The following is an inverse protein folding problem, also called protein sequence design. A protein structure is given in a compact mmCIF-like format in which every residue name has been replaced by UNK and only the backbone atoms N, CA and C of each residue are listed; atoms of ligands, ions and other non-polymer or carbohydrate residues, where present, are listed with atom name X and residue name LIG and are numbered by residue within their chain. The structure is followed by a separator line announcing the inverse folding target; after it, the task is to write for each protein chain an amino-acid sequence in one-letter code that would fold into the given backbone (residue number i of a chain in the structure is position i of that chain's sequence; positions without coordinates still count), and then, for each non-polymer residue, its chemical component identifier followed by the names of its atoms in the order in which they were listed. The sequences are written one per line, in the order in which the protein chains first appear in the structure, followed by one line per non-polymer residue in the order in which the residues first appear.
data_IF_442685168527
#
_entry.id   IF_442685168527
#
_cell.length_a   1.000
_cell.length_b   1.000
_cell.length_c   1.000
_cell.angle_alpha   90.00
_cell.angle_beta   90.00
_cell.angle_gamma   90.00
#
_symmetry.space_group_name_H-M   'P 1'
#
loop_
_entity.id
_entity.type
_entity.pdbx_description
1 polymer ?
#
# COMPACT_ATOMS: atom_id res chain seq x y z
N UNK A 1 10.85 -7.60 -9.33
CA UNK A 1 10.40 -6.06 -9.85
C UNK A 1 10.15 -5.55 -8.00
N UNK A 2 10.35 -6.77 -6.93
CA UNK A 2 10.29 -5.95 -5.49
C UNK A 2 10.25 -7.14 -5.01
N UNK A 3 10.54 -6.63 -3.26
CA UNK A 3 10.61 -7.16 -2.27
C UNK A 3 9.51 -6.84 -1.16
N UNK A 4 8.58 -7.77 -1.05
CA UNK A 4 7.30 -7.68 -0.02
C UNK A 4 8.01 -7.85 1.25
N UNK A 5 7.38 -8.01 2.20
CA UNK A 5 7.47 -7.89 3.70
C UNK A 5 7.48 -9.23 4.16
N UNK A 6 6.83 -10.34 3.33
CA UNK A 6 6.91 -11.88 3.09
C UNK A 6 7.01 -12.76 2.19
N UNK A 7 8.02 -11.82 1.09
CA UNK A 7 8.24 -13.21 0.25
C UNK A 7 8.82 -11.74 -1.01
N UNK A 8 9.63 -12.46 -1.98
CA UNK A 8 9.78 -11.68 -3.71
C UNK A 8 8.51 -11.90 -4.39
N UNK A 9 8.95 -10.37 -5.08
CA UNK A 9 7.48 -9.79 -6.09
C UNK A 9 8.36 -10.05 -7.36
N UNK A 10 8.08 -10.84 -8.71
CA UNK A 10 8.44 -11.32 -9.71
C UNK A 10 7.83 -10.61 -11.08
N UNK A 11 8.48 -10.11 -11.98
CA UNK A 11 7.48 -10.08 -13.30
C UNK A 11 7.34 -11.52 -13.77
N UNK A 12 6.16 -11.90 -14.37
CA UNK A 12 5.70 -13.21 -15.14
C UNK A 12 4.44 -12.78 -16.66
N UNK A 13 4.94 -13.72 -17.11
CA UNK A 13 3.91 -13.55 -18.32
C UNK A 13 3.01 -15.18 -18.27
N UNK A 14 1.86 -14.55 -18.70
CA UNK A 14 1.02 -15.71 -19.10
C UNK A 14 0.82 -16.01 -20.59
N UNK A 15 1.49 -17.31 -20.44
CA UNK A 15 2.13 -17.99 -21.79
C UNK A 15 0.08 -18.07 -22.83
N UNK A 16 0.09 -18.20 -22.52
CA UNK A 16 -1.48 -18.39 -23.58
C UNK A 16 -2.27 -16.85 -23.68
N UNK A 17 -2.21 -16.32 -22.90
CA UNK A 17 -2.84 -14.74 -23.27
C UNK A 17 -2.05 -13.62 -23.43
N UNK A 18 -0.62 -14.13 -23.19
CA UNK A 18 0.73 -12.81 -23.30
C UNK A 18 0.04 -11.50 -22.29
N UNK A 19 -0.60 -11.95 -21.23
CA UNK A 19 -0.91 -10.66 -20.30
C UNK A 19 0.50 -11.16 -19.42
N UNK A 20 0.99 -9.84 -18.98
CA UNK A 20 2.26 -9.63 -17.70
C UNK A 20 1.28 -9.74 -16.54
N UNK A 21 1.84 -10.48 -15.59
CA UNK A 21 1.19 -10.59 -13.83
C UNK A 21 2.52 -10.36 -13.36
N UNK A 22 2.20 -9.92 -11.84
CA UNK A 22 2.90 -10.00 -10.72
C UNK A 22 2.58 -11.15 -10.09
N UNK A 23 3.71 -12.08 -9.59
CA UNK A 23 4.40 -13.48 -9.14
C UNK A 23 4.96 -13.10 -7.54
N UNK A 24 3.85 -13.08 -6.18
CA UNK A 24 4.27 -13.26 -5.27
C UNK A 24 5.02 -14.69 -4.84
N UNK A 25 5.75 -15.11 -4.32
CA UNK A 25 6.67 -16.17 -3.95
C UNK A 25 7.31 -16.32 -2.70
N UNK A 26 6.49 -16.94 -1.66
CA UNK A 26 7.08 -17.37 -0.23
C UNK A 26 7.47 -18.77 -0.44
N UNK A 27 8.53 -18.93 0.40
CA UNK A 27 8.93 -20.32 0.89
C UNK A 27 7.97 -21.10 1.40
N UNK A 28 7.56 -22.39 1.37
CA UNK A 28 6.80 -23.15 2.16
C UNK A 28 7.52 -23.67 3.88
N UNK A 29 8.79 -23.68 3.64
CA UNK A 29 9.83 -23.43 4.53
C UNK A 29 9.55 -22.62 6.17
N UNK A 30 9.11 -21.05 5.49
CA UNK A 30 8.69 -20.10 6.38
C UNK A 30 8.47 -20.74 7.60
N UNK A 31 8.71 -19.97 8.49
CA UNK A 31 8.10 -20.64 9.71
C UNK A 31 6.62 -19.36 10.29
N UNK A 32 6.30 -18.75 9.75
CA UNK A 32 5.18 -18.55 9.70
C UNK A 32 4.53 -17.64 8.14
N UNK A 33 4.06 -19.17 7.53
CA UNK A 33 3.63 -18.96 6.31
C UNK A 33 2.28 -17.66 6.29
N UNK A 34 2.09 -16.34 5.33
CA UNK A 34 1.52 -15.90 5.46
C UNK A 34 0.49 -15.69 3.89
N UNK A 35 1.29 -16.00 3.05
CA UNK A 35 0.84 -15.75 1.48
C UNK A 35 -0.98 -16.51 1.69
N UNK A 36 -1.47 -17.47 1.77
CA UNK A 36 -2.20 -18.07 2.08
C UNK A 36 -3.42 -17.25 2.50
N UNK A 37 -3.05 -16.95 3.81
CA UNK A 37 -4.08 -16.23 4.88
C UNK A 37 -4.11 -14.51 4.06
N UNK A 38 -3.11 -13.82 3.13
CA UNK A 38 -3.36 -12.97 2.33
C UNK A 38 -3.98 -13.08 1.33
N UNK A 39 -3.77 -14.22 0.59
CA UNK A 39 -5.12 -14.29 -0.77
C UNK A 39 -5.99 -14.52 -0.97
N UNK A 40 -6.27 -14.91 0.58
CA UNK A 40 -7.89 -15.22 0.88
C UNK A 40 -8.46 -14.10 1.08
N UNK A 41 -7.91 -12.31 1.76
CA UNK A 41 -8.29 -11.49 2.08
C UNK A 41 -8.41 -10.67 0.94
N UNK A 42 -7.30 -10.96 -0.69
CA UNK A 42 -7.83 -10.31 -1.19
C UNK A 42 -8.97 -10.82 -1.80
N UNK A 43 -9.14 -12.55 -2.03
CA UNK A 43 -10.20 -12.75 -2.43
C UNK A 43 -11.72 -12.25 -1.47
N UNK A 44 -11.64 -11.76 -0.71
CA UNK A 44 -13.06 -11.27 0.08
C UNK A 44 -12.70 -9.74 -0.09
N UNK A 45 -11.82 -9.31 -0.98
CA UNK A 45 -11.68 -7.58 -1.19
C UNK A 45 -12.21 -7.44 -2.91
N UNK A 46 -12.58 -8.27 -3.26
CA UNK A 46 -12.50 -8.49 -5.11
C UNK A 46 -13.65 -7.88 -5.16
N UNK A 47 -13.33 -7.03 -6.84
CA UNK A 47 -14.20 -6.07 -7.42
C UNK A 47 -14.20 -4.72 -6.35
N UNK A 48 -13.75 -4.63 -5.56
CA UNK A 48 -12.95 -2.87 -5.03
C UNK A 48 -12.65 -2.71 -5.74
N UNK A 49 -12.57 -1.15 -5.94
CA UNK A 49 -11.84 -0.35 -6.78
C UNK A 49 -10.71 -0.16 -6.02
N UNK A 50 -9.32 0.01 -6.62
CA UNK A 50 -8.58 0.29 -6.66
C UNK A 50 -7.62 -1.02 -5.46
N UNK A 51 -8.12 -2.69 -5.84
CA UNK A 51 -8.20 -3.70 -5.06
C UNK A 51 -7.52 -4.60 -6.29
N UNK A 52 -6.14 -4.80 -6.97
CA UNK A 52 -5.66 -5.77 -7.54
C UNK A 52 -6.54 -6.98 -7.34
N UNK A 53 -6.41 -8.14 -8.74
CA UNK A 53 -7.41 -9.05 -9.24
C UNK A 53 -6.27 -9.65 -8.96
N UNK A 54 -6.56 -11.24 -7.92
CA UNK A 54 -5.74 -12.51 -8.22
C UNK A 54 -6.11 -13.13 -9.12
N UNK A 55 -5.65 -14.03 -10.17
CA UNK A 55 -5.49 -15.05 -10.93
C UNK A 55 -5.46 -16.19 -10.83
N UNK A 56 -4.33 -16.16 -9.82
CA UNK A 56 -4.31 -17.89 -9.10
C UNK A 56 -3.23 -17.48 -7.78
N UNK A 57 -3.97 -18.78 -7.09
CA UNK A 57 -2.99 -18.74 -6.20
C UNK A 57 -2.84 -20.26 -5.82
N UNK A 58 -1.88 -20.89 -5.46
CA UNK A 58 -0.84 -22.47 -5.00
C UNK A 58 0.30 -22.42 -4.56
N UNK A 59 0.26 -23.73 -4.36
CA UNK A 59 1.61 -24.20 -4.06
C UNK A 59 2.47 -25.07 -5.85
N UNK A 60 3.66 -24.61 -5.91
CA UNK A 60 4.39 -25.08 -6.82
C UNK A 60 6.14 -25.36 -6.32
N UNK A 61 6.33 -26.78 -6.19
CA UNK A 61 7.98 -27.08 -5.90
C UNK A 61 7.79 -26.44 -4.39
N UNK A 62 8.82 -25.64 -4.09
CA UNK A 62 9.37 -25.26 -2.33
C UNK A 62 8.73 -23.48 -2.17
N UNK A 63 7.34 -23.39 -3.18
CA UNK A 63 7.18 -21.92 -2.94
C UNK A 63 5.58 -22.08 -2.67
N UNK A 64 4.95 -21.19 -2.26
CA UNK A 64 3.77 -20.85 -1.82
C UNK A 64 3.36 -19.88 -2.84
N UNK A 65 2.33 -19.67 -3.84
CA UNK A 65 2.78 -18.56 -5.46
C UNK A 65 1.06 -17.90 -5.10
N UNK A 66 0.97 -16.59 -5.53
CA UNK A 66 0.24 -15.81 -5.55
C UNK A 66 0.42 -14.72 -7.11
N UNK A 67 -0.19 -14.92 -8.06
CA UNK A 67 -0.56 -14.16 -9.44
C UNK A 67 -1.19 -13.28 -9.03
N UNK A 68 -1.16 -12.33 -9.26
CA UNK A 68 -2.09 -11.18 -9.44
C UNK A 68 -1.99 -10.23 -10.71
N UNK A 69 -2.62 -8.93 -11.05
CA UNK A 69 -2.77 -7.84 -12.01
C UNK A 69 -1.30 -7.27 -11.75
N UNK A 70 -0.40 -7.16 -12.58
CA UNK A 70 0.34 -5.99 -12.62
C UNK A 70 0.24 -4.94 -12.37
N UNK A 71 0.79 -4.08 -11.36
CA UNK A 71 0.21 -2.66 -11.35
C UNK A 71 1.55 -1.65 -11.40
N UNK A 72 1.81 -0.49 -11.76
CA UNK A 72 2.91 0.14 -12.21
C UNK A 72 3.28 0.73 -10.67
N UNK A 73 4.35 2.08 -10.90
CA UNK A 73 5.00 2.14 -9.73
C UNK A 73 4.55 2.31 -8.09
N UNK A 74 5.18 2.44 -7.37
CA UNK A 74 4.68 3.00 -5.99
C UNK A 74 4.40 4.74 -6.13
N UNK A 75 3.31 4.73 -4.57
CA UNK A 75 3.41 6.32 -4.48
C UNK A 75 5.04 6.59 -3.98
N UNK A 76 5.81 5.87 -3.40
CA UNK A 76 6.87 6.21 -2.73
C UNK A 76 8.15 6.22 -4.18
N UNK A 77 8.01 5.30 -5.06
CA UNK A 77 9.05 5.12 -6.46
C UNK A 77 8.42 6.75 -6.96
N UNK A 78 7.25 7.23 -7.25
CA UNK A 78 6.78 8.09 -8.15
C UNK A 78 7.16 9.85 -7.16
N UNK A 79 7.39 9.15 -5.79
CA UNK A 79 7.51 10.36 -4.97
C UNK A 79 8.89 10.99 -4.84
N UNK A 80 9.86 9.85 -5.26
CA UNK A 80 11.16 9.62 -5.66
C UNK A 80 11.56 10.06 -6.80
N UNK A 81 10.59 10.11 -7.92
CA UNK A 81 11.03 10.14 -8.87
C UNK A 81 10.84 11.91 -9.45
N UNK A 82 9.92 12.18 -8.33
CA UNK A 82 9.57 13.83 -8.37
C UNK A 82 10.22 14.45 -7.83
N UNK A 83 11.51 14.04 -7.19
CA UNK A 83 12.71 14.68 -6.36
C UNK A 83 11.74 14.69 -4.81
N UNK A 84 11.35 14.05 -4.26
CA UNK A 84 10.65 14.17 -3.09
C UNK A 84 9.58 15.16 -2.77
N UNK A 85 9.06 15.98 -3.87
CA UNK A 85 8.23 16.77 -3.95
C UNK A 85 7.07 16.54 -4.29
N UNK A 86 5.70 16.58 -3.52
CA UNK A 86 5.07 16.43 -4.46
C UNK A 86 3.54 18.33 -4.44
N UNK A 87 3.27 18.47 -5.48
CA UNK A 87 2.38 19.73 -5.44
C UNK A 87 1.02 19.37 -4.30
N UNK A 88 0.33 20.25 -4.10
CA UNK A 88 -0.20 19.71 -3.23
C UNK A 88 -2.24 19.80 -3.89
N UNK A 89 -2.03 20.41 -5.21
CA UNK A 89 -2.96 19.21 -6.57
C UNK A 89 -2.30 18.01 -6.74
N UNK A 90 -1.32 17.26 -6.76
CA UNK A 90 -1.04 15.94 -6.57
C UNK A 90 -1.67 15.39 -5.03
N UNK A 91 -1.35 15.87 -4.09
CA UNK A 91 -1.51 15.29 -2.50
C UNK A 91 -3.20 15.23 -2.20
N UNK A 92 -3.86 16.50 -2.83
CA UNK A 92 -5.56 16.30 -2.89
C UNK A 92 -6.17 15.30 -3.58
N UNK A 93 -5.71 15.11 -4.89
CA UNK A 93 -5.99 14.05 -5.44
C UNK A 93 -5.78 12.65 -5.49
N UNK A 94 -4.58 12.48 -4.75
CA UNK A 94 -4.55 10.89 -3.78
C UNK A 94 -5.39 10.98 -2.33
N UNK A 95 -5.35 11.94 -2.01
CA UNK A 95 -5.92 12.03 -0.44
C UNK A 95 -7.46 11.39 -0.90
N UNK A 96 -7.81 12.01 -1.21
CA UNK A 96 -9.75 11.66 -1.97
C UNK A 96 -9.71 10.14 -2.22
N UNK A 97 -8.83 9.67 -3.42
CA UNK A 97 -8.35 7.99 -3.23
C UNK A 97 -7.99 7.25 -2.03
N UNK A 98 -7.34 7.63 -1.54
CA UNK A 98 -6.81 6.80 -0.63
C UNK A 98 -7.53 6.85 0.79
N UNK A 99 -8.37 7.63 1.16
CA UNK A 99 -9.28 7.38 1.59
C UNK A 99 -10.07 6.46 1.32
N UNK A 100 -10.84 6.50 0.54
CA UNK A 100 -11.80 5.39 -0.34
C UNK A 100 -11.29 4.43 -0.29
N UNK A 101 -9.54 3.88 -0.24
CA UNK A 101 -9.32 2.46 -0.64
C UNK A 101 -9.51 2.13 1.22
N UNK A 102 -8.97 3.39 2.14
CA UNK A 102 -9.33 2.51 3.28
C UNK A 102 -10.62 2.34 3.42
N UNK A 103 -11.29 3.10 3.30
CA UNK A 103 -12.90 2.98 3.99
C UNK A 103 -13.18 1.94 2.92
N UNK A 104 -13.03 1.29 2.36
CA UNK A 104 -13.60 -0.22 1.54
C UNK A 104 -12.66 -1.44 2.05
N UNK A 105 -11.45 -1.19 2.50
CA UNK A 105 -10.96 -2.00 3.38
C UNK A 105 -11.96 -2.31 4.59
N UNK A 106 -11.93 -1.16 5.15
CA UNK A 106 -12.89 -1.32 6.68
C UNK A 106 -14.37 -1.49 6.30
N UNK A 107 -14.97 -1.22 5.19
CA UNK A 107 -16.28 -1.93 5.27
C UNK A 107 -16.60 -3.16 4.62
N UNK A 108 -14.96 -4.37 4.50
CA UNK A 108 -15.02 -5.45 4.32
C UNK A 108 -14.55 -6.34 5.66
N UNK A 109 -14.89 -5.63 7.08
CA UNK A 109 -14.17 -5.64 8.46
C UNK A 109 -12.71 -6.08 8.70
N UNK A 110 -12.11 -5.42 7.83
CA UNK A 110 -10.63 -5.40 7.77
C UNK A 110 -10.39 -4.13 7.85
N UNK A 111 -8.74 -4.05 9.42
CA UNK A 111 -7.84 -2.99 9.24
C UNK A 111 -6.55 -3.50 8.18
N UNK A 112 -5.87 -2.91 7.96
CA UNK A 112 -4.56 -3.14 7.37
C UNK A 112 -3.53 -2.88 8.02
N UNK A 113 -3.18 -2.03 8.52
CA UNK A 113 -2.06 -2.01 9.51
C UNK A 113 -0.52 -1.38 9.14
N UNK A 114 -0.65 -1.52 7.52
CA UNK A 114 0.59 -1.16 6.86
C UNK A 114 0.38 0.39 6.04
N UNK A 115 0.17 0.96 6.77
CA UNK A 115 -0.12 2.18 5.31
C UNK A 115 0.78 2.99 5.59
N UNK A 116 1.14 2.89 4.10
CA UNK A 116 2.47 3.96 3.79
C UNK A 116 2.43 3.52 1.96
N UNK A 117 3.33 5.20 2.01
CA UNK A 117 3.41 5.08 0.37
C UNK A 117 3.74 3.84 -0.44
N UNK A 118 4.56 2.87 -0.30
CA UNK A 118 4.95 2.38 -0.96
C UNK A 118 3.80 0.81 -1.05
N UNK A 119 2.69 0.63 -0.59
CA UNK A 119 1.63 0.18 -0.66
C UNK A 119 0.38 0.52 -1.15
N UNK A 120 0.80 1.62 -1.84
CA UNK A 120 -0.24 2.33 -2.71
C UNK A 120 0.70 2.28 -4.25
N UNK A 121 0.02 1.85 -5.10
CA UNK A 121 0.24 1.65 -6.61
C UNK A 121 -0.52 2.36 -7.69
N UNK A 122 0.06 2.81 -8.38
CA UNK A 122 -0.63 3.02 -9.92
C UNK A 122 -0.93 2.16 -10.49
N UNK A 123 -2.05 2.34 -10.91
CA UNK A 123 -2.90 1.17 -12.21
C UNK A 123 -1.72 1.70 -13.41
N UNK A 124 -1.94 0.66 -14.91
CA UNK A 124 -1.47 0.50 -15.51
C UNK A 124 -2.36 1.11 -17.25
N UNK A 125 -2.25 1.60 -18.02
CA UNK A 125 -2.46 1.59 -19.33
C UNK A 125 -3.81 2.75 -18.88
N UNK A 126 -5.02 2.10 -19.45
CA UNK A 126 -6.46 2.90 -18.96
C UNK A 126 -6.75 2.87 -17.56
N UNK A 127 -6.22 2.34 -16.69
CA UNK A 127 -6.04 2.58 -15.10
C UNK A 127 -5.43 3.48 -14.58
N UNK A 128 -4.32 4.09 -14.97
CA UNK A 128 -3.10 4.68 -14.56
C UNK A 128 -3.02 5.94 -14.21
N UNK A 129 -4.34 6.81 -13.78
CA UNK A 129 -5.31 7.65 -12.78
C UNK A 129 -5.68 7.25 -11.95
N UNK A 130 -5.92 5.51 -11.85
CA UNK A 130 -6.09 4.88 -10.66
C UNK A 130 -5.35 3.95 -9.52
N UNK A 131 -5.25 4.94 -7.67
CA UNK A 131 -4.61 4.20 -6.69
C UNK A 131 -5.20 2.80 -6.36
N UNK A 132 -3.96 1.80 -6.74
CA UNK A 132 -4.22 0.45 -5.76
C UNK A 132 -3.84 1.05 -4.48
N UNK A 133 -4.50 -0.03 -3.50
CA UNK A 133 -3.65 -0.57 -2.75
C UNK A 133 -3.43 -2.20 -2.30
N UNK A 134 -2.17 -2.84 -1.97
CA UNK A 134 -1.67 -3.75 -2.02
C UNK A 134 -1.22 -4.21 -0.53
N UNK A 135 -0.47 -5.25 -0.15
CA UNK A 135 0.25 -5.93 0.64
C UNK A 135 -0.68 -6.26 1.89
N UNK A 136 -1.82 -7.22 2.31
CA UNK A 136 -2.91 -7.13 3.18
C UNK A 136 -1.73 -8.08 4.22
N UNK A 137 -0.82 -8.44 3.87
CA UNK A 137 0.09 -9.98 4.90
C UNK A 137 0.11 -8.98 6.64
N UNK A 138 0.09 -7.99 6.82
CA UNK A 138 -0.55 -7.51 8.20
C UNK A 138 -1.91 -7.22 8.64
N UNK A 139 -2.84 -7.40 7.63
CA UNK A 139 -4.39 -6.97 7.86
C UNK A 139 -4.89 -7.77 8.86
N UNK A 140 -6.07 -6.95 9.30
CA UNK A 140 -6.36 -8.14 10.41
C UNK A 140 -7.98 -7.88 10.87
N UNK A 141 -8.89 -8.67 10.33
CA UNK A 141 -10.32 -8.54 10.81
C UNK A 141 -10.74 -7.71 11.97
N UNK A 142 -11.08 -7.09 12.36
CA UNK A 142 -11.40 -5.66 13.46
C UNK A 142 -12.18 -5.82 13.72
N UNK A 143 -13.76 -6.66 13.45
CA UNK A 143 -15.05 -6.85 13.52
C UNK A 143 -15.77 -8.26 12.91
N UNK A 144 -16.65 -8.82 14.28
CA UNK A 144 -17.18 -9.79 13.07
C UNK A 144 -18.53 -9.48 11.95
N UNK A 145 -18.13 -10.65 11.02
CA UNK A 145 -18.66 -10.39 9.69
C UNK A 145 -19.89 -10.30 9.83
N UNK A 146 -20.92 -11.00 10.98
CA UNK A 146 -21.90 -11.22 10.70
C UNK A 146 -22.43 -9.92 12.41
N UNK A 147 -22.31 -10.54 13.12
CA UNK A 147 -22.33 -9.66 14.70
C UNK A 147 -22.38 -8.49 14.42
N UNK A 148 -21.18 -8.12 13.91
CA UNK A 148 -20.25 -6.54 13.96
C UNK A 148 -20.07 -6.28 14.80
N UNK A 149 -19.88 -6.99 16.29
CA UNK A 149 -19.13 -6.91 17.03
C UNK A 149 -17.62 -6.75 16.62
N UNK A 150 -16.81 -5.04 17.58
CA UNK A 150 -15.81 -5.07 16.83
C UNK A 150 -14.69 -5.66 18.44
N UNK A 151 -13.68 -6.32 17.83
CA UNK A 151 -12.46 -6.68 18.61
C UNK A 151 -12.30 -5.95 19.90
N UNK A 152 -12.22 -6.59 20.75
CA UNK A 152 -11.81 -6.24 22.45
C UNK A 152 -10.03 -5.30 22.46
N UNK A 153 -10.55 -3.93 22.92
CA UNK A 153 -9.42 -2.97 23.49
C UNK A 153 -8.20 -3.79 24.05
N UNK A 154 -7.00 -4.19 23.91
CA UNK A 154 -5.77 -4.60 24.19
C UNK A 154 -4.58 -3.35 24.38
N UNK A 155 -3.99 -3.72 25.57
CA UNK A 155 -2.52 -3.07 24.99
C UNK A 155 -1.61 -4.12 25.19
N UNK A 156 -0.46 -3.47 25.53
CA UNK A 156 0.71 -4.84 25.35
C UNK A 156 1.41 -5.48 23.93
N UNK A 157 0.67 -5.11 23.18
CA UNK A 157 0.65 -5.41 21.43
C UNK A 157 2.29 -4.95 21.18
N UNK A 158 2.83 -5.40 20.48
CA UNK A 158 4.21 -5.21 19.94
C UNK A 158 3.94 -4.41 18.12
N UNK A 159 5.12 -3.46 18.20
CA UNK A 159 4.20 -2.54 16.93
C UNK A 159 4.16 -3.26 15.67
N UNK A 160 3.49 -2.85 14.98
CA UNK A 160 3.14 -3.96 14.07
C UNK A 160 2.94 -2.71 12.38
N UNK A 161 3.47 -2.81 11.72
CA UNK A 161 3.66 -2.21 10.39
C UNK A 161 5.02 -1.04 10.41
N UNK A 162 4.76 -0.66 9.68
CA UNK A 162 6.12 0.80 9.30
C UNK A 162 5.91 1.88 10.20
N UNK A 163 6.71 1.52 11.45
CA UNK A 163 7.23 2.47 12.49
C UNK A 163 7.50 4.03 12.18
N UNK A 164 7.23 4.63 11.13
CA UNK A 164 7.43 6.10 10.26
C UNK A 164 6.34 6.85 10.30
N UNK A 165 4.94 5.53 9.67
CA UNK A 165 3.45 6.14 9.42
C UNK A 165 3.00 5.39 10.60
N UNK A 166 3.11 4.84 11.54
CA UNK A 166 2.71 4.23 12.61
C UNK A 166 1.75 4.99 13.18
N UNK A 167 0.42 4.72 13.77
CA UNK A 167 -0.04 6.03 14.62
C UNK A 167 0.04 6.09 16.11
N UNK A 168 -0.01 6.88 16.76
CA UNK A 168 0.53 7.20 18.12
C UNK A 168 -0.09 6.42 19.35
N UNK A 169 -0.72 5.22 19.11
CA UNK A 169 -1.61 4.69 19.86
C UNK A 169 -0.31 3.38 19.50
N UNK A 170 -0.44 2.82 18.42
CA UNK A 170 0.43 1.89 17.84
C UNK A 170 2.13 2.06 18.38
N UNK A 171 2.36 2.97 18.61
CA UNK A 171 3.98 3.26 19.67
C UNK A 171 3.64 2.69 20.89
N UNK A 172 2.69 2.97 21.44
CA UNK A 172 2.00 2.63 22.77
C UNK A 172 1.55 1.76 23.20
N UNK A 173 1.34 0.76 21.80
CA UNK A 173 1.25 -1.03 22.36
C UNK A 173 -0.57 -0.97 22.86
N UNK A 174 -0.83 0.36 22.03
CA UNK A 174 -2.62 -0.54 22.13
C UNK A 174 -3.20 -1.26 20.85
N UNK A 175 -3.80 -1.60 20.57
CA UNK A 175 -4.67 -3.05 19.52
C UNK A 175 -4.81 -1.95 18.48
N UNK A 176 -4.72 -2.42 17.38
CA UNK A 176 -4.81 -1.28 16.18
C UNK A 176 -6.53 -1.20 15.32
N UNK A 177 -6.99 -0.53 15.30
CA UNK A 177 -8.59 0.04 14.82
C UNK A 177 -8.48 0.52 13.71
N UNK A 178 -9.49 1.18 13.39
CA UNK A 178 -9.82 1.84 11.78
C UNK A 178 -9.25 3.56 11.88
N UNK A 179 -9.22 4.05 12.99
CA UNK A 179 -8.90 5.10 13.57
C UNK A 179 -7.14 5.17 13.14
N UNK A 180 -6.57 4.29 13.44
CA UNK A 180 -5.02 4.03 13.55
C UNK A 180 -4.42 4.15 11.71
N UNK A 181 -5.51 3.07 11.00
CA UNK A 181 -5.18 3.39 9.63
C UNK A 181 -5.33 4.99 8.40
N UNK A 182 -5.96 5.31 9.52
CA UNK A 182 -7.01 6.71 8.69
C UNK A 182 -5.36 7.47 9.84
N UNK A 183 -5.09 7.59 10.78
CA UNK A 183 -4.02 8.42 11.29
C UNK A 183 -2.50 8.30 10.77
N UNK A 184 -2.34 7.12 10.47
CA UNK A 184 -1.28 6.71 9.21
C UNK A 184 -1.33 7.27 7.81
N UNK A 185 -2.59 7.29 7.38
CA UNK A 185 -2.45 8.03 6.07
C UNK A 185 -2.83 9.24 6.48
N UNK A 186 -2.84 9.98 7.28
CA UNK A 186 -2.47 11.60 7.62
C UNK A 186 -1.02 12.05 7.63
N UNK A 187 0.33 10.88 8.20
CA UNK A 187 1.40 10.76 8.07
C UNK A 187 1.99 10.68 6.68
N UNK A 188 1.34 10.20 5.97
CA UNK A 188 1.37 9.98 4.64
C UNK A 188 1.33 11.03 3.77
N UNK A 189 0.43 12.10 3.74
CA UNK A 189 -0.04 13.33 3.23
C UNK A 189 0.82 13.97 3.85
N UNK A 190 1.09 14.34 5.21
CA UNK A 190 1.89 15.05 5.22
C UNK A 190 3.41 14.73 4.58
N UNK A 191 3.96 13.84 5.01
CA UNK A 191 5.20 13.12 4.10
C UNK A 191 5.16 13.76 2.51
N UNK A 192 4.29 13.36 2.19
CA UNK A 192 4.58 13.73 0.66
C UNK A 192 3.98 15.43 0.64
N UNK A 193 3.88 16.40 1.51
CA UNK A 193 3.56 18.01 1.51
C UNK A 193 4.90 18.68 1.46
N UNK A 194 5.51 17.43 2.84
CA UNK A 194 7.07 18.24 3.47
C UNK A 194 8.17 17.79 3.37
N UNK A 195 8.12 16.66 1.91
CA UNK A 195 9.49 15.88 1.60
C UNK A 195 10.02 14.81 2.67
N UNK A 196 9.43 14.81 4.04
CA UNK A 196 10.20 14.20 4.80
C UNK A 196 9.02 14.23 6.48
N UNK A 197 9.38 13.56 7.25
CA UNK A 197 8.66 13.49 8.81
C UNK A 197 9.79 13.96 9.86
N UNK A 198 9.14 14.47 11.05
CA UNK A 198 10.36 14.87 11.98
C UNK A 198 10.94 13.87 12.70
N UNK A 199 10.32 12.74 12.26
CA UNK A 199 11.45 11.58 13.28
C UNK A 199 11.82 10.61 12.15
N UNK A 200 12.03 10.97 11.15
CA UNK A 200 12.94 10.25 10.21
C UNK A 200 14.57 10.99 10.42
N UNK A 201 15.26 10.07 9.92
CA UNK A 201 16.50 9.94 10.07
C UNK A 201 17.32 10.00 11.68
N UNK A 202 17.11 9.53 12.87
CA UNK A 202 16.93 9.41 14.44
C UNK A 202 17.72 8.10 14.14
N UNK A 203 19.41 8.22 14.33
CA UNK A 203 20.34 7.76 14.65
C UNK A 203 20.28 6.82 16.09
N UNK A 204 20.07 5.59 16.06
CA UNK A 204 19.61 4.56 16.97
C UNK A 204 20.78 3.51 16.55
N UNK A 205 20.94 2.71 18.07
CA UNK A 205 21.85 1.60 18.00
C UNK A 205 21.53 0.40 17.86
N UNK A 206 19.97 -0.10 18.19
CA UNK A 206 19.29 -0.92 17.70
C UNK A 206 17.94 -1.15 17.45
N UNK A 207 17.27 -1.53 16.76
CA UNK A 207 16.05 -1.39 16.09
C UNK A 207 15.49 -0.99 17.21
N UNK A 208 15.09 -1.49 18.61
CA UNK A 208 13.90 -0.97 19.89
C UNK A 208 14.31 0.55 19.80
N UNK A 209 15.34 0.76 19.98
CA UNK A 209 15.86 2.22 20.12
C UNK A 209 15.48 2.80 19.52
N UNK A 210 15.43 3.06 18.37
CA UNK A 210 15.01 3.38 16.79
C UNK A 210 13.72 3.61 16.80
N UNK A 211 12.97 2.50 17.29
CA UNK A 211 11.36 3.08 17.32
C UNK A 211 11.26 3.52 18.82
N UNK A 212 11.97 3.24 19.97
CA UNK A 212 11.48 4.21 20.96
C UNK A 212 11.74 5.97 20.86
N UNK A 213 13.05 6.26 19.95
CA UNK A 213 13.19 7.52 19.39
C UNK A 213 12.48 7.94 18.32
N UNK A 214 11.30 7.06 17.53
CA UNK A 214 10.50 7.49 16.78
C UNK A 214 8.88 7.87 17.58
N UNK A 215 8.71 6.97 18.62
CA UNK A 215 8.02 7.41 19.29
C UNK A 215 7.85 8.35 20.35
N UNK A 216 8.76 8.39 20.85
CA UNK A 216 8.80 10.41 21.44
C UNK A 216 9.37 11.40 21.18
N UNK A 217 9.74 11.60 19.80
CA UNK A 217 9.84 12.20 18.53
C UNK A 217 8.28 12.86 18.02
N UNK A 218 7.79 11.46 17.91
CA UNK A 218 6.30 11.49 17.44
C UNK A 218 4.99 12.28 18.25
N UNK A 219 5.41 11.80 19.76
CA UNK A 219 4.71 12.51 20.62
C UNK A 219 4.75 13.86 21.01
N UNK A 220 6.04 13.96 21.01
CA UNK A 220 6.77 15.48 20.99
C UNK A 220 6.59 16.46 19.92
N UNK A 221 6.22 16.35 19.09
CA UNK A 221 6.00 17.21 17.94
C UNK A 221 4.63 17.06 17.49
N UNK A 222 3.79 18.31 18.45
CA UNK A 222 2.33 19.16 17.80
C UNK A 222 1.71 18.94 16.71
N UNK A 223 0.59 18.52 16.60
CA UNK A 223 -0.02 17.86 14.95
C UNK A 223 0.09 19.69 14.39
N UNK A 224 -0.37 20.83 15.15
CA UNK A 224 0.22 22.17 14.83
C UNK A 224 1.18 22.48 14.22
N UNK A 225 2.46 21.95 14.62
CA UNK A 225 3.51 21.47 14.42
C UNK A 225 4.14 21.18 12.84
N UNK A 226 3.52 19.79 13.12
CA UNK A 226 3.50 19.28 11.95
C UNK A 226 3.00 19.95 10.60
N UNK A 227 1.63 20.59 10.82
CA UNK A 227 0.82 20.99 9.87
C UNK A 227 1.29 22.31 9.39
N UNK A 228 2.18 22.85 10.45
CA UNK A 228 2.55 24.55 10.21
C UNK A 228 3.26 24.87 8.83
N UNK A 229 2.46 25.66 8.16
CA UNK A 229 2.60 26.17 6.56
C UNK A 229 1.97 25.81 5.78
N UNK A 230 1.25 24.79 5.96
CA UNK A 230 -0.19 23.52 5.10
C UNK A 230 -1.42 23.98 5.30
N UNK A 231 -2.15 23.48 3.89
CA UNK A 231 -3.92 24.12 4.66
C UNK A 231 -4.07 23.62 6.22
N UNK A 232 -5.37 24.02 6.75
CA UNK A 232 -6.00 23.73 7.68
C UNK A 232 -6.19 22.26 8.23
N UNK A 233 -6.81 21.91 6.67
CA UNK A 233 -7.67 21.03 6.36
C UNK A 233 -6.86 19.18 6.62
N UNK A 234 -5.36 19.68 6.84
CA UNK A 234 -4.72 18.60 7.28
C UNK A 234 -4.35 18.55 8.61
N UNK A 235 -4.56 19.64 9.70
CA UNK A 235 -4.31 19.70 10.67
C UNK A 235 -6.37 19.11 10.97
N UNK A 236 -7.16 20.00 10.72
CA UNK A 236 -8.34 18.83 10.79
C UNK A 236 -8.56 17.40 10.71
N UNK A 237 -7.62 16.90 9.87
CA UNK A 237 -7.59 15.93 9.38
C UNK A 237 -7.09 15.03 10.77
N UNK A 238 -6.14 15.20 10.97
CA UNK A 238 -5.14 14.36 12.18
C UNK A 238 -5.62 14.66 13.42
N UNK A 239 -5.82 15.83 14.09
CA UNK A 239 -6.55 15.91 14.86
C UNK A 239 -8.04 15.27 15.22
N UNK A 240 -9.00 14.97 14.07
CA UNK A 240 -10.14 13.56 14.01
C UNK A 240 -9.46 12.67 14.31
N UNK A 241 -8.51 12.22 13.70
CA UNK A 241 -8.29 10.82 13.50
C UNK A 241 -8.18 10.41 14.78
N UNK A 242 -7.05 11.47 15.46
CA UNK A 242 -6.47 11.07 17.15
C UNK A 242 -7.46 11.51 18.26
N UNK A 243 -9.06 11.82 18.00
CA UNK A 243 -9.68 12.22 18.66
C UNK A 243 -10.76 10.61 18.89
N UNK A 244 -10.49 10.03 17.49
CA UNK A 244 -11.87 8.59 17.08
C UNK A 244 -11.35 8.07 18.55
N UNK A 245 -12.69 7.45 19.40
CA UNK A 245 -12.42 6.13 19.91
C UNK A 245 -12.22 5.06 19.35
N UNK A 246 -11.63 4.00 20.43
CA UNK A 246 -11.06 2.48 19.35
C UNK A 246 -12.46 1.85 18.74
N UNK A 247 -13.42 2.07 18.95
CA UNK A 247 -14.31 1.49 18.54
C UNK A 247 -15.20 1.70 17.41
N UNK A 248 -14.98 3.22 17.36
CA UNK A 248 -15.94 4.41 16.58
C UNK A 248 -15.49 4.10 15.34
N UNK A 249 -16.83 4.41 14.50
CA UNK A 249 -16.65 4.31 12.88
C UNK A 249 -16.52 5.75 12.48
N UNK A 250 -15.70 6.04 12.08
CA UNK A 250 -15.03 6.64 11.08
C UNK A 250 -16.24 7.38 9.90
N UNK A 251 -15.96 9.19 10.14
CA UNK A 251 -16.54 9.95 8.93
C UNK A 251 -15.90 10.39 7.60
N UNK A 252 -15.58 9.05 7.29
CA UNK A 252 -15.19 9.10 5.46
C UNK A 252 -15.32 9.81 4.85
N UNK A 253 -16.70 10.68 5.10
CA UNK A 253 -17.67 11.30 3.76
C UNK A 253 -16.84 13.08 4.30
N UNK A 254 -17.20 12.93 5.68
CA UNK A 254 -16.40 13.84 5.58
C UNK A 254 -14.89 14.30 6.29
N UNK A 255 -14.00 13.17 6.02
CA UNK A 255 -12.81 13.27 5.92
C UNK A 255 -12.07 13.82 4.23
N UNK A 256 -13.18 12.94 3.37
CA UNK A 256 -13.14 13.42 1.93
C UNK A 256 -13.35 14.71 1.93
N UNK A 257 -14.47 15.23 2.31
CA UNK A 257 -15.03 16.60 2.13
C UNK A 257 -14.16 17.60 2.78
N UNK A 258 -13.18 17.25 3.45
CA UNK A 258 -12.37 18.35 3.83
C UNK A 258 -11.11 18.87 2.56
N UNK A 259 -11.06 17.92 1.97
CA UNK A 259 -9.55 17.92 0.83
C UNK A 259 -10.24 18.21 -0.39
N UNK A 260 -11.67 17.61 -0.58
CA UNK A 260 -12.43 18.20 -2.00
C UNK A 260 -12.89 19.97 -1.67
N UNK A 261 -13.26 20.47 -0.32
CA UNK A 261 -13.69 21.69 -0.45
C UNK A 261 -12.12 22.35 -0.36
N UNK A 262 -10.97 21.95 -0.18
CA UNK A 262 -9.83 22.60 -0.12
C UNK A 262 -9.63 22.55 -1.68
N UNK A 263 -10.01 21.77 -2.25
CA UNK A 263 -9.63 21.37 -3.44
C UNK A 263 -10.27 22.45 -4.55
N UNK A 264 -11.71 23.10 -4.47
CA UNK A 264 -12.19 23.61 -5.02
C UNK A 264 -11.87 24.46 -4.72
N UNK A 265 -11.89 24.75 -3.24
CA UNK A 265 -11.46 26.43 -3.34
C UNK A 265 -10.09 27.13 -3.85
N UNK A 266 -9.33 26.31 -4.20
CA UNK A 266 -7.95 26.39 -4.87
C UNK A 266 -8.00 26.72 -6.06
N UNK A 267 -9.77 26.78 -6.45
CA UNK A 267 -9.98 26.63 -8.35
C UNK A 267 -9.49 25.45 -9.29
N UNK A 268 -8.92 24.50 -8.32
CA UNK A 268 -8.13 23.21 -9.08
C UNK A 268 -9.08 22.21 -9.72
N UNK A 269 -8.66 21.67 -10.86
CA UNK A 269 -9.39 20.75 -11.50
C UNK A 269 -9.25 19.22 -11.51
N UNK A 270 -10.29 18.59 -11.58
CA UNK A 270 -10.03 16.83 -11.27
C UNK A 270 -10.43 16.40 -12.41
N UNK A 271 -8.80 16.48 -13.28
CA UNK A 271 -8.33 16.33 -14.48
C UNK A 271 -7.24 14.73 -14.25
N UNK A 272 -7.14 14.74 -13.00
CA UNK A 272 -6.19 13.33 -12.87
C UNK A 272 -4.79 13.85 -13.36
N UNK A 273 -4.53 15.06 -13.64
CA UNK A 273 -3.31 15.06 -13.95
C UNK A 273 -2.56 15.40 -12.88
N UNK A 274 -1.30 14.12 -12.79
CA UNK A 274 -0.14 14.43 -11.35
C UNK A 274 1.44 14.97 -11.72
N UNK A 275 1.94 14.79 -10.83
CA UNK A 275 3.11 15.64 -11.32
C UNK A 275 4.15 14.71 -12.17
N UNK A 276 4.05 13.67 -11.62
CA UNK A 276 4.46 12.70 -12.57
C UNK A 276 4.36 12.67 -14.04
N UNK A 277 3.08 12.64 -14.53
CA UNK A 277 2.31 13.44 -15.98
C UNK A 277 2.70 14.61 -16.64
N UNK A 278 3.06 15.17 -15.97
CA UNK A 278 3.49 16.73 -16.35
C UNK A 278 5.61 16.46 -16.86
N UNK A 279 6.07 15.57 -15.73
CA UNK A 279 7.65 15.31 -15.97
C UNK A 279 8.22 14.01 -17.01
N UNK A 280 7.14 13.59 -17.81
CA UNK A 280 7.06 12.17 -18.69
C UNK A 280 7.29 12.99 -20.16
N UNK A 281 6.88 14.42 -20.37
CA UNK A 281 6.73 15.15 -21.60
C UNK A 281 8.16 15.42 -21.90
N UNK A 282 9.39 15.30 -20.84
CA UNK A 282 10.74 15.60 -20.99
C UNK A 282 11.59 14.27 -20.88
N UNK A 283 10.91 13.01 -20.89
CA UNK A 283 11.89 11.91 -20.80
C UNK A 283 10.77 10.22 -21.24
N UNK A 284 10.42 10.41 -22.52
CA UNK A 284 9.82 9.22 -22.97
C UNK A 284 10.61 7.38 -22.65
N UNK A 285 12.28 8.23 -22.09
CA UNK A 285 13.23 6.87 -22.41
C UNK A 285 13.12 6.01 -20.75
N UNK A 286 12.19 7.16 -19.57
CA UNK A 286 13.00 6.96 -18.50
C UNK A 286 11.70 5.74 -17.17
N UNK A 287 11.06 5.53 -17.97
CA UNK A 287 9.88 4.30 -17.05
C UNK A 287 10.44 2.95 -17.34
N UNK A 288 11.32 3.08 -18.78
CA UNK A 288 11.57 1.27 -18.81
C UNK A 288 12.82 1.61 -17.82
N UNK A 289 13.50 2.47 -17.67
CA UNK A 289 14.61 2.79 -16.67
C UNK A 289 14.30 1.96 -15.42
N UNK A 290 13.11 2.42 -15.23
CA UNK A 290 12.92 1.84 -13.30
C UNK A 290 12.70 0.47 -12.84
N UNK A 291 12.13 -0.15 -14.22
CA UNK A 291 11.51 -1.55 -14.09
C UNK A 291 13.30 -2.54 -14.38
N UNK A 292 14.12 -1.31 -15.22
CA UNK A 292 15.20 -2.08 -16.09
C UNK A 292 16.67 -2.18 -14.54
N UNK A 293 16.31 -1.18 -13.57
CA UNK A 293 17.60 -1.03 -12.59
C UNK A 293 18.07 -2.08 -11.79
N UNK A 294 17.52 -3.14 -11.63
CA UNK A 294 17.79 -4.23 -10.79
C UNK A 294 17.92 -5.39 -11.56
N UNK A 295 18.92 -5.88 -12.00
CA UNK A 295 19.61 -7.07 -12.16
C UNK A 295 18.47 -8.28 -11.53
N UNK A 296 17.23 -8.45 -11.94
CA UNK A 296 16.47 -9.46 -11.05
C UNK A 296 16.17 -10.76 -12.42
N UNK A 297 16.42 -11.86 -12.10
CA UNK A 297 16.34 -13.07 -13.05
C UNK A 297 14.78 -12.78 -13.64
N UNK A 298 14.70 -12.99 -15.03
CA UNK A 298 13.04 -13.14 -15.04
C UNK A 298 12.42 -14.70 -15.14
N UNK A 299 11.62 -14.81 -14.22
CA UNK A 299 11.23 -16.13 -14.20
C UNK A 299 10.20 -16.19 -14.91
N UNK A 300 10.14 -16.90 -16.08
CA UNK A 300 9.07 -17.02 -17.04
C UNK A 300 7.90 -18.21 -16.52
N UNK A 301 7.12 -18.43 -16.39
CA UNK A 301 5.79 -19.15 -15.82
C UNK A 301 4.98 -19.71 -16.75
N UNK A 302 5.40 -20.34 -17.11
CA UNK A 302 4.43 -21.53 -18.23
C UNK A 302 3.33 -21.83 -17.27
N UNK A 303 1.81 -20.92 -17.59
CA UNK A 303 0.32 -21.60 -17.17
C UNK A 303 0.00 -22.46 -18.14
N UNK A 304 -0.21 -23.64 -18.18
CA UNK A 304 -0.65 -24.43 -19.08
C UNK A 304 -2.11 -25.00 -18.38
N UNK A 305 -3.71 -24.91 -19.13
CA UNK A 305 -4.64 -25.61 -18.75
C UNK A 305 -4.43 -26.69 -18.60
N UNK A 306 -4.74 -27.19 -17.79
CA UNK A 306 -5.30 -29.13 -17.78
C UNK A 306 -6.35 -29.31 -18.01
N UNK A 307 -6.90 -30.02 -19.08
CA UNK A 307 -8.10 -30.83 -19.45
C UNK A 307 -9.70 -29.80 -19.89
N UNK A 308 -9.89 -30.10 -20.79
CA UNK A 308 -11.39 -29.82 -21.46
C UNK A 308 -12.34 -29.54 -20.65
N UNK A 309 -12.33 -29.23 -19.53
CA UNK A 309 -13.69 -28.59 -18.60
C UNK A 309 -13.11 -27.75 -17.77
N UNK A 310 -13.98 -27.23 -17.66
CA UNK A 310 -14.26 -25.79 -17.00
C UNK A 310 -14.22 -26.22 -15.90
N UNK A 311 -12.58 -26.03 -15.04
CA UNK A 311 -12.25 -25.53 -13.76
C UNK A 311 -10.60 -25.17 -14.44
N UNK A 312 -10.25 -24.54 -14.53
CA UNK A 312 -8.89 -23.76 -15.19
C UNK A 312 -7.83 -24.09 -14.05
N UNK A 313 -7.28 -25.27 -13.80
CA UNK A 313 -6.14 -25.82 -13.04
C UNK A 313 -4.95 -25.54 -14.07
N UNK A 314 -4.32 -24.07 -13.53
CA UNK A 314 -3.30 -23.70 -13.91
C UNK A 314 -2.20 -24.82 -13.35
N UNK A 315 -1.23 -25.14 -14.00
CA UNK A 315 0.35 -25.97 -13.83
C UNK A 315 1.32 -24.45 -13.68
N UNK A 316 2.28 -23.84 -12.87
CA UNK A 316 3.20 -23.31 -12.85
C UNK A 316 4.24 -24.25 -13.24
N UNK A 317 5.19 -23.90 -14.09
CA UNK A 317 6.66 -24.04 -14.27
C UNK A 317 7.92 -23.19 -13.95
N UNK A 318 8.60 -23.27 -12.97
CA UNK A 318 9.42 -21.84 -12.65
C UNK A 318 11.03 -22.45 -13.15
N UNK A 319 11.14 -22.23 -14.11
CA UNK A 319 12.37 -21.82 -15.37
C UNK A 319 13.21 -20.33 -14.70
N UNK A 320 14.27 -20.47 -13.95
CA UNK A 320 15.36 -19.09 -13.88
C UNK A 320 15.96 -18.94 -15.20
N UNK A 321 15.29 -17.96 -16.07
CA UNK A 321 16.33 -17.69 -17.38
C UNK A 321 17.44 -17.01 -17.01
N UNK A 322 18.63 -16.79 -16.69
CA UNK A 322 19.57 -15.49 -16.77
C UNK A 322 20.05 -15.20 -18.78
N UNK A 323 19.83 -14.06 -18.26
CA UNK A 323 19.99 -13.00 -19.72
C UNK A 323 20.96 -13.72 -20.97
N UNK A 324 21.68 -14.49 -20.39
CA UNK A 324 22.86 -15.29 -21.14
C UNK A 324 22.92 -16.09 -22.18
N UNK A 325 21.50 -16.69 -22.58
CA UNK A 325 21.16 -17.81 -23.42
C UNK A 325 20.11 -17.07 -23.93
N UNK A 326 20.41 -15.79 -24.85
CA UNK A 326 19.60 -15.48 -25.85
C UNK A 326 20.49 -14.27 -26.67
N UNK A 327 21.71 -15.14 -27.24
CA UNK A 327 22.27 -14.15 -28.28
C UNK A 327 22.07 -15.33 -29.66
#
# INVERSE_FOLDING_TARGET
IGSGSFGDIYLGTNITTAEEVAIKLECIKTKHPQLHIESKIYKLMQNGVGIPNIKWCGSEGDFNVMVMELLGPSLEDLFNFCSRQFSLKTVLLLADQLIGRIEYIHSRNFIHRDIKPDNFLMGLGKKGNLVYIIDFGLAKKYRDSLTHQHIPYRENKNLTGTARYASLNTHLGIEQSRRDDLESLGYVLMYFNRGSLPWQGLKAATKRQKYERISEKKMSTPIDDLCKNYPEEFRRYLKYCRNLRFEERPDYTFLRHLFRTLFHRLGLTYDYVFDWNMLKFVSTSFLILICHRRSTPIIVIYLRPLGQHMNTCWKISLSISTRESLT
#
